data_IF_561812135362
#
_entry.id   IF_561812135362
#
_cell.length_a   1.000
_cell.length_b   1.000
_cell.length_c   1.000
_cell.angle_alpha   90.00
_cell.angle_beta   90.00
_cell.angle_gamma   90.00
#
_symmetry.space_group_name_H-M   'P 1'
#
loop_
_entity.id
_entity.type
_entity.pdbx_description
1 polymer ?
#
# COMPACT_ATOMS: atom_id res chain seq x y z
N UNK A 1 6.47 11.57 -17.72
CA UNK A 1 7.13 10.98 -16.32
C UNK A 1 6.80 9.09 -17.05
N UNK A 2 7.81 8.70 -17.36
CA UNK A 2 8.19 7.30 -18.33
C UNK A 2 7.64 6.22 -17.44
N UNK A 3 6.93 5.47 -16.85
CA UNK A 3 6.30 4.18 -16.15
C UNK A 3 7.22 3.61 -16.64
N UNK A 4 8.17 2.61 -15.82
CA UNK A 4 8.74 1.28 -16.73
C UNK A 4 7.43 0.57 -17.46
N UNK A 5 7.80 -0.05 -18.65
CA UNK A 5 6.39 -0.48 -19.44
C UNK A 5 6.46 -1.72 -18.21
N UNK A 6 7.07 -2.32 -17.80
CA UNK A 6 7.07 -3.52 -16.85
C UNK A 6 5.89 -3.46 -16.05
N UNK A 7 6.35 -2.31 -15.56
CA UNK A 7 5.06 -2.13 -14.00
C UNK A 7 3.73 -1.42 -14.92
N UNK A 8 3.59 -0.75 -15.68
CA UNK A 8 2.34 -0.23 -16.08
C UNK A 8 1.69 -1.79 -16.72
N UNK A 9 2.63 -2.91 -17.50
CA UNK A 9 1.92 -3.95 -17.97
C UNK A 9 1.44 -4.87 -16.62
N UNK A 10 2.64 -5.14 -15.39
CA UNK A 10 1.84 -5.23 -14.12
C UNK A 10 0.46 -4.98 -13.58
N UNK A 11 0.49 -3.53 -13.23
CA UNK A 11 -0.76 -3.12 -13.29
C UNK A 11 -1.85 -3.11 -13.94
N UNK A 12 -2.01 -3.25 -15.18
CA UNK A 12 -2.89 -3.40 -16.07
C UNK A 12 -3.17 -5.07 -16.15
N UNK A 13 -2.89 -6.19 -15.52
CA UNK A 13 -2.77 -7.29 -15.60
C UNK A 13 -4.07 -7.45 -14.18
N UNK A 14 -3.60 -6.95 -12.94
CA UNK A 14 -4.51 -6.96 -12.24
C UNK A 14 -6.45 -7.11 -11.97
N UNK A 15 -6.96 -8.16 -11.83
CA UNK A 15 -8.01 -7.99 -11.61
C UNK A 15 -8.71 -7.46 -10.31
N UNK A 16 -9.04 -6.23 -10.53
CA UNK A 16 -9.75 -5.92 -9.49
C UNK A 16 -11.08 -5.91 -9.23
N UNK A 17 -12.09 -6.44 -10.34
CA UNK A 17 -13.16 -7.23 -10.52
C UNK A 17 -13.05 -8.16 -9.88
N UNK A 18 -12.68 -9.60 -8.88
CA UNK A 18 -12.77 -10.32 -8.39
C UNK A 18 -12.19 -10.31 -6.81
N UNK A 19 -12.33 -8.66 -6.41
CA UNK A 19 -12.11 -8.66 -5.15
C UNK A 19 -13.64 -8.81 -4.61
N UNK A 20 -14.11 -10.03 -3.84
CA UNK A 20 -15.46 -10.11 -2.91
C UNK A 20 -15.61 -8.57 -2.82
N UNK A 21 -17.21 -8.71 -2.10
CA UNK A 21 -17.43 -7.56 -1.61
C UNK A 21 -17.20 -6.93 -0.05
N UNK A 22 -17.20 -8.44 0.59
CA UNK A 22 -16.90 -8.50 1.91
C UNK A 22 -15.57 -7.81 2.41
N UNK A 23 -14.64 -8.48 1.17
CA UNK A 23 -13.27 -7.69 0.99
C UNK A 23 -13.38 -6.20 1.39
N UNK A 24 -13.96 -5.42 0.31
CA UNK A 24 -14.03 -4.04 -0.03
C UNK A 24 -14.70 -3.23 1.15
N UNK A 25 -15.69 -3.88 2.15
CA UNK A 25 -16.23 -3.31 3.00
C UNK A 25 -14.81 -3.60 4.31
N UNK A 26 -14.33 -4.14 4.35
CA UNK A 26 -12.82 -4.56 5.54
C UNK A 26 -12.11 -3.26 4.65
N UNK A 27 -11.91 -2.87 3.35
CA UNK A 27 -10.68 -1.71 2.91
C UNK A 27 -11.37 -0.32 2.93
N UNK A 28 -12.65 -0.40 2.97
CA UNK A 28 -13.81 0.58 2.98
C UNK A 28 -12.88 1.63 4.13
N UNK A 29 -12.88 1.62 5.44
CA UNK A 29 -11.70 2.44 6.31
C UNK A 29 -10.73 3.32 6.21
N UNK A 30 -10.00 2.43 5.68
CA UNK A 30 -8.67 2.58 5.02
C UNK A 30 -8.59 3.59 3.59
N UNK A 31 -9.58 2.99 2.60
CA UNK A 31 -9.80 3.91 1.94
C UNK A 31 -10.61 5.41 2.04
N UNK A 32 -11.39 5.55 3.20
CA UNK A 32 -12.01 6.59 3.58
C UNK A 32 -10.78 7.69 3.96
N UNK A 33 -10.24 6.87 5.10
CA UNK A 33 -8.84 7.68 5.53
C UNK A 33 -7.90 8.31 4.17
N UNK A 34 -7.64 7.66 3.58
CA UNK A 34 -6.55 7.96 2.21
C UNK A 34 -7.94 9.34 1.64
N UNK A 35 -9.01 8.76 1.61
CA UNK A 35 -9.53 9.69 0.69
C UNK A 35 -9.68 11.27 0.95
N UNK A 36 -9.68 11.47 2.83
CA UNK A 36 -9.75 12.26 3.48
C UNK A 36 -8.66 13.19 3.70
N UNK A 37 -7.62 12.72 3.78
CA UNK A 37 -5.86 12.88 3.71
C UNK A 37 -5.45 13.87 2.19
N UNK A 38 -6.27 13.21 1.10
CA UNK A 38 -5.71 13.68 -0.09
C UNK A 38 -6.95 14.66 -0.58
N UNK A 39 -8.11 15.07 0.10
CA UNK A 39 -9.37 16.06 -0.13
C UNK A 39 -8.65 17.41 1.10
N UNK A 40 -8.04 16.73 2.20
CA UNK A 40 -7.77 17.90 2.95
C UNK A 40 -6.61 18.60 2.66
N UNK A 41 -5.33 17.38 1.63
CA UNK A 41 -4.01 18.26 1.22
C UNK A 41 -3.37 17.86 2.68
N UNK A 42 -3.24 16.71 2.89
CA UNK A 42 -2.63 16.18 4.38
C UNK A 42 -1.67 15.00 4.11
N UNK A 43 -0.30 14.88 4.69
CA UNK A 43 0.33 13.27 4.15
C UNK A 43 -0.25 12.67 5.13
N UNK A 44 -0.09 11.39 4.19
CA UNK A 44 -0.74 10.19 4.25
C UNK A 44 0.44 9.33 4.45
N UNK A 45 0.24 8.62 5.60
CA UNK A 45 1.31 8.29 6.59
C UNK A 45 0.57 6.48 6.57
N UNK A 46 0.92 5.08 6.10
CA UNK A 46 0.42 3.98 6.15
C UNK A 46 1.03 3.55 6.58
N UNK A 47 1.20 2.67 7.48
CA UNK A 47 1.97 1.42 8.06
C UNK A 47 1.37 -0.09 7.84
N UNK A 48 2.44 -0.77 7.02
CA UNK A 48 1.99 -2.17 7.35
C UNK A 48 2.88 -3.50 8.18
N UNK A 49 1.96 -3.94 8.60
CA UNK A 49 2.74 -5.14 10.12
C UNK A 49 2.06 -6.46 9.08
N UNK A 50 3.51 -7.31 9.76
CA UNK A 50 3.26 -8.70 9.45
C UNK A 50 4.04 -8.88 10.46
N UNK A 51 3.91 -10.43 10.63
CA UNK A 51 4.26 -11.52 11.72
C UNK A 51 6.19 -11.15 12.16
N UNK A 52 6.47 -11.35 10.71
CA UNK A 52 8.12 -11.51 10.98
C UNK A 52 8.44 -10.26 9.95
N UNK A 53 8.24 -9.14 9.39
CA UNK A 53 8.28 -8.05 8.66
C UNK A 53 9.51 -8.58 7.19
N UNK A 54 9.03 -9.56 6.66
CA UNK A 54 10.16 -10.13 5.69
C UNK A 54 9.53 -9.97 4.21
N UNK A 55 8.08 -10.31 4.09
CA UNK A 55 7.82 -10.38 3.02
C UNK A 55 6.45 -9.85 3.00
N UNK A 56 5.49 -9.90 3.30
CA UNK A 56 3.80 -9.31 3.39
C UNK A 56 4.43 -7.98 3.42
N UNK A 57 4.54 -7.53 4.44
CA UNK A 57 4.67 -6.05 4.64
C UNK A 57 5.70 -5.69 3.76
N UNK A 58 6.72 -5.64 3.85
CA UNK A 58 7.43 -5.37 2.73
C UNK A 58 7.08 -5.10 1.10
N UNK A 59 6.24 -6.10 0.83
CA UNK A 59 5.70 -6.24 -0.29
C UNK A 59 4.29 -4.81 -0.72
N UNK A 60 3.54 -5.27 0.67
CA UNK A 60 2.87 -4.37 0.65
C UNK A 60 3.33 -2.29 0.53
N UNK A 61 4.52 -2.43 1.70
CA UNK A 61 4.82 -1.46 1.15
C UNK A 61 5.29 -0.55 0.03
N UNK A 62 6.18 -1.26 -0.44
CA UNK A 62 6.81 -1.39 -1.83
C UNK A 62 5.94 -1.10 -2.88
N UNK A 63 4.65 -1.83 -3.06
CA UNK A 63 3.11 -1.54 -3.87
C UNK A 63 2.33 -0.15 -3.56
N UNK A 64 2.36 -0.31 -2.40
CA UNK A 64 1.44 0.64 -2.14
C UNK A 64 2.36 1.98 -2.25
N UNK A 65 3.11 2.54 -2.19
CA UNK A 65 4.38 3.46 -2.45
C UNK A 65 4.13 3.35 -3.98
N UNK A 66 4.17 2.43 -5.11
CA UNK A 66 4.44 1.95 -6.70
C UNK A 66 3.25 2.83 -6.97
N UNK A 67 1.94 2.26 -6.37
CA UNK A 67 0.66 2.40 -6.48
C UNK A 67 0.32 3.99 -6.58
N UNK A 68 0.65 4.74 -5.72
CA UNK A 68 0.19 6.14 -5.03
C UNK A 68 0.88 7.03 -6.20
N UNK A 69 2.14 6.30 -6.33
CA UNK A 69 2.89 7.60 -7.36
C UNK A 69 2.37 7.22 -8.60
N UNK A 70 2.10 5.61 -9.04
CA UNK A 70 1.86 5.74 -10.76
C UNK A 70 -0.17 6.37 -10.33
N UNK A 71 -0.87 6.51 -9.94
CA UNK A 71 -2.26 7.20 -9.86
C UNK A 71 -2.04 8.74 -9.19
N UNK A 72 -0.51 8.75 -9.00
CA UNK A 72 -0.69 10.61 -8.99
C UNK A 72 -0.76 11.20 -7.81
N UNK A 73 -1.01 10.23 -6.56
CA UNK A 73 -1.60 10.56 -5.13
C UNK A 73 -0.33 11.33 -4.61
N UNK A 74 -0.67 12.11 -4.39
CA UNK A 74 0.49 13.42 -3.44
C UNK A 74 0.47 12.87 -2.11
N UNK A 75 1.97 13.25 -1.29
CA UNK A 75 2.17 12.83 -0.07
C UNK A 75 1.83 11.70 0.65
N UNK A 76 2.24 10.80 -0.22
CA UNK A 76 2.06 9.09 0.32
C UNK A 76 3.46 8.69 1.13
N UNK A 77 3.18 8.21 1.96
CA UNK A 77 4.37 7.47 2.60
C UNK A 77 4.12 6.40 3.19
N UNK A 78 4.65 5.13 2.50
CA UNK A 78 4.75 4.21 3.18
C UNK A 78 5.69 3.05 4.18
N UNK A 79 5.83 2.48 5.04
CA UNK A 79 6.56 1.86 6.00
C UNK A 79 6.08 0.49 6.47
N UNK A 80 7.31 -0.34 6.75
CA UNK A 80 6.83 -1.49 7.00
C UNK A 80 7.46 -1.78 8.03
N UNK A 81 6.51 -2.83 9.16
CA UNK A 81 7.16 -3.26 10.53
C UNK A 81 6.61 -4.90 10.92
N UNK A 82 7.55 -5.04 11.96
CA UNK A 82 6.73 -6.33 12.46
C UNK A 82 5.81 -6.05 13.66
N UNK A 83 5.17 -7.31 14.17
CA UNK A 83 4.44 -6.93 15.55
C UNK A 83 5.16 -6.97 16.42
N UNK A 84 6.45 -8.68 16.29
CA UNK A 84 7.26 -8.78 17.03
C UNK A 84 8.71 -8.44 16.74
N UNK A 85 9.41 -8.21 18.15
CA UNK A 85 10.76 -8.26 17.43
C UNK A 85 11.47 -9.56 17.23
N UNK A 86 11.69 -9.32 15.80
CA UNK A 86 13.13 -10.21 15.23
C UNK A 86 14.28 -10.24 16.56
N UNK A 87 14.16 -11.57 16.67
CA UNK A 87 15.69 -12.00 17.36
C UNK A 87 16.75 -11.06 17.03
N UNK A 88 17.06 -9.99 17.48
CA UNK A 88 18.64 -9.87 17.05
C UNK A 88 19.13 -10.72 18.05
N UNK A 89 19.61 -11.71 17.82
CA UNK A 89 20.81 -12.61 18.58
C UNK A 89 22.19 -11.47 18.14
N UNK A 90 21.94 -10.41 18.79
CA UNK A 90 23.93 -10.48 18.77
C UNK A 90 24.77 -10.88 19.01
#
# INVERSE_FOLDING_TARGET
MTVYNDIDRIISTLSVENISDARKEILKPLVDFIQLKVNTKQDIRINFICTHNSRRSHLSQIWAQTMAHYFNIKNVFCYSGAQRPQHFFQ
#
